data_IF_759927214480
#
_entry.id   IF_759927214480
#
_cell.length_a   1.000
_cell.length_b   1.000
_cell.length_c   1.000
_cell.angle_alpha   90.00
_cell.angle_beta   90.00
_cell.angle_gamma   90.00
#
_symmetry.space_group_name_H-M   'P 1'
#
loop_
_entity.id
_entity.type
_entity.pdbx_description
1 polymer ?
#
# COMPACT_ATOMS: atom_id res chain seq x y z
N UNK A 1 32.69 5.19 -3.30
CA UNK A 1 31.43 4.82 -3.44
C UNK A 1 30.67 4.65 -2.32
N UNK A 2 29.52 5.79 -2.07
CA UNK A 2 28.47 6.26 -1.02
C UNK A 2 27.39 5.08 -0.79
N UNK A 3 27.14 5.51 0.47
CA UNK A 3 25.61 4.75 1.08
C UNK A 3 24.62 4.00 -0.14
N UNK A 4 24.71 5.04 -1.57
CA UNK A 4 23.47 4.41 -2.32
C UNK A 4 23.66 3.41 -2.84
N UNK A 5 25.19 3.14 -3.41
CA UNK A 5 25.37 2.24 -3.93
C UNK A 5 25.71 0.49 -3.52
N UNK A 6 25.35 0.66 -2.11
CA UNK A 6 24.82 -0.74 -1.15
C UNK A 6 23.49 -1.23 -1.63
N UNK A 7 22.17 -0.29 -1.87
CA UNK A 7 21.22 -0.16 -2.29
C UNK A 7 21.18 -0.03 -3.58
N UNK A 8 21.96 -1.60 -4.41
CA UNK A 8 21.44 -1.84 -5.68
C UNK A 8 20.13 -2.18 -6.25
N UNK A 9 19.68 -2.28 -7.32
CA UNK A 9 18.25 -3.06 -7.58
C UNK A 9 18.31 -4.58 -6.94
N UNK A 10 19.75 -5.27 -6.67
CA UNK A 10 19.67 -6.47 -6.82
C UNK A 10 20.13 -6.86 -5.47
N UNK A 11 20.15 -5.79 -4.43
CA UNK A 11 20.54 -5.82 -3.26
C UNK A 11 19.81 -6.95 -2.24
N UNK A 12 18.59 -7.09 -2.44
CA UNK A 12 17.31 -7.78 -1.61
C UNK A 12 17.06 -9.27 -2.27
N UNK A 13 17.99 -9.43 -3.62
CA UNK A 13 17.98 -11.32 -4.00
C UNK A 13 19.28 -11.35 -3.65
N UNK A 14 19.24 -12.81 -3.22
CA UNK A 14 20.51 -13.80 -3.19
C UNK A 14 19.69 -14.40 -1.95
N UNK A 15 20.14 -16.41 -2.12
CA UNK A 15 20.38 -17.63 -1.32
C UNK A 15 20.64 -16.96 -0.10
N UNK A 16 20.36 -17.50 1.21
CA UNK A 16 21.58 -18.20 1.88
C UNK A 16 21.95 -19.36 1.80
N UNK A 17 22.91 -19.52 1.01
CA UNK A 17 23.47 -21.36 0.77
C UNK A 17 23.34 -21.70 2.19
N UNK A 18 23.46 -21.08 3.76
CA UNK A 18 23.68 -21.77 4.70
C UNK A 18 22.47 -20.87 5.43
N UNK A 19 21.46 -22.27 5.91
CA UNK A 19 20.64 -21.71 6.91
C UNK A 19 20.86 -20.77 8.58
N UNK A 20 22.20 -21.11 8.79
CA UNK A 20 22.81 -20.13 10.01
C UNK A 20 23.09 -18.64 9.49
N UNK A 21 22.91 -17.90 8.40
CA UNK A 21 23.51 -16.93 7.89
C UNK A 21 21.34 -16.20 7.31
N UNK A 22 21.82 -15.14 7.79
CA UNK A 22 20.75 -14.01 7.57
C UNK A 22 20.66 -13.77 6.11
N UNK A 23 18.87 -13.15 5.50
CA UNK A 23 19.08 -13.40 4.36
C UNK A 23 19.88 -11.95 4.11
N UNK A 24 20.51 -11.70 2.21
CA UNK A 24 20.49 -10.06 2.02
C UNK A 24 19.24 -9.17 2.40
N UNK A 25 17.92 -9.99 2.27
CA UNK A 25 16.50 -9.37 2.26
C UNK A 25 16.68 -8.58 3.39
N UNK A 26 16.99 -9.35 4.53
CA UNK A 26 16.80 -8.97 6.18
C UNK A 26 17.61 -8.43 6.75
N UNK A 27 18.89 -8.36 6.04
CA UNK A 27 20.10 -7.62 6.12
C UNK A 27 19.97 -5.64 5.83
N UNK A 28 19.37 -5.98 4.42
CA UNK A 28 19.15 -4.50 4.19
C UNK A 28 17.94 -3.80 4.88
N UNK A 29 16.93 -4.89 4.80
CA UNK A 29 16.28 -4.02 5.78
C UNK A 29 16.23 -3.78 6.98
N UNK A 30 17.67 -4.01 7.71
CA UNK A 30 17.94 -3.86 8.83
C UNK A 30 18.09 -2.23 8.96
N UNK A 31 19.65 -2.43 8.05
CA UNK A 31 19.97 -1.70 7.36
C UNK A 31 19.48 0.02 6.73
N UNK A 32 18.59 0.10 6.18
CA UNK A 32 17.75 0.65 6.10
C UNK A 32 17.02 1.08 7.11
N UNK A 33 16.20 0.33 7.96
CA UNK A 33 15.30 1.12 8.96
C UNK A 33 16.72 1.80 9.91
N UNK A 34 17.96 0.99 10.01
CA UNK A 34 18.78 2.16 10.92
C UNK A 34 19.54 3.20 10.67
N UNK A 35 19.33 3.46 9.07
CA UNK A 35 19.57 4.56 8.48
C UNK A 35 19.27 5.71 8.43
N UNK A 36 17.84 5.72 8.51
CA UNK A 36 16.69 6.42 8.63
C UNK A 36 16.29 6.66 9.74
N UNK A 37 16.17 6.02 10.74
CA UNK A 37 15.71 6.20 12.38
C UNK A 37 16.98 6.87 12.86
N UNK A 38 18.58 6.35 12.91
CA UNK A 38 19.18 6.65 13.73
C UNK A 38 19.54 5.67 14.67
N UNK A 39 20.16 6.27 16.00
CA UNK A 39 20.69 5.05 16.79
C UNK A 39 19.00 5.11 18.12
N UNK A 40 17.98 6.11 17.51
CA UNK A 40 16.84 6.62 18.17
C UNK A 40 16.23 5.27 17.92
N UNK A 41 16.11 5.16 16.96
CA UNK A 41 15.08 3.75 16.63
C UNK A 41 13.92 4.56 15.96
N UNK A 42 13.24 3.53 15.11
CA UNK A 42 12.10 3.96 14.07
C UNK A 42 10.45 4.15 15.43
N UNK A 43 10.87 3.76 16.48
CA UNK A 43 9.43 4.41 17.51
C UNK A 43 9.70 5.99 17.86
N UNK A 44 10.82 6.65 17.66
CA UNK A 44 11.05 7.82 17.85
C UNK A 44 10.57 8.87 16.81
N UNK A 45 11.16 8.25 15.56
CA UNK A 45 11.07 8.38 14.42
C UNK A 45 9.69 8.89 13.93
N UNK A 46 8.68 8.11 14.34
CA UNK A 46 7.52 7.67 14.55
C UNK A 46 6.44 8.67 15.15
N UNK A 47 6.62 8.93 16.21
CA UNK A 47 6.46 9.79 17.22
C UNK A 47 6.85 11.31 16.41
N UNK A 48 8.28 11.73 15.96
CA UNK A 48 8.21 12.93 15.48
C UNK A 48 7.53 13.05 14.43
N UNK A 49 7.64 12.39 13.20
CA UNK A 49 6.70 12.85 12.40
C UNK A 49 5.33 12.61 12.27
N UNK A 50 4.90 12.24 13.27
CA UNK A 50 2.92 12.30 13.97
C UNK A 50 3.12 13.28 13.74
N UNK A 51 3.92 14.51 14.09
CA UNK A 51 3.27 15.87 14.66
C UNK A 51 3.22 16.78 13.20
N UNK A 52 3.23 15.99 11.49
CA UNK A 52 3.30 16.45 10.66
C UNK A 52 2.07 15.50 9.77
N UNK A 53 1.50 14.59 10.55
CA UNK A 53 0.62 13.46 10.41
C UNK A 53 -1.07 14.57 10.04
N UNK A 54 -0.83 15.30 9.12
CA UNK A 54 -1.96 16.32 8.71
C UNK A 54 -2.91 15.35 7.65
N UNK A 55 -4.14 14.75 7.71
CA UNK A 55 -4.66 13.84 6.32
C UNK A 55 -6.02 14.41 6.29
N UNK A 56 -6.24 14.58 4.86
CA UNK A 56 -7.86 14.39 4.53
C UNK A 56 -8.60 13.58 5.00
N UNK A 57 -7.62 12.01 4.94
CA UNK A 57 -8.98 11.02 5.48
C UNK A 57 -7.62 9.97 5.92
N UNK A 58 -8.13 8.84 6.85
CA UNK A 58 -7.32 8.32 7.49
C UNK A 58 -6.92 6.75 6.64
N UNK A 59 -5.54 6.31 6.86
CA UNK A 59 -5.09 5.78 5.68
C UNK A 59 -5.14 4.02 6.10
N UNK A 60 -5.64 3.71 7.75
CA UNK A 60 -5.78 2.65 8.14
C UNK A 60 -6.51 1.55 7.85
N UNK A 61 -6.06 0.69 7.22
CA UNK A 61 -6.41 -0.56 6.66
C UNK A 61 -6.28 -1.71 7.58
N UNK A 62 -6.99 -2.58 7.23
CA UNK A 62 -7.19 -3.52 7.76
C UNK A 62 -7.36 -5.13 7.50
N UNK A 63 -6.70 -6.36 8.23
CA UNK A 63 -7.04 -7.40 7.56
C UNK A 63 -8.10 -8.28 8.20
N UNK A 64 -8.20 -9.49 8.15
CA UNK A 64 -9.29 -10.54 9.46
C UNK A 64 -9.07 -10.05 10.65
N UNK A 65 -10.24 -10.30 11.75
CA UNK A 65 -10.00 -10.36 12.50
C UNK A 65 -10.09 -9.04 13.58
N UNK A 66 -10.31 -8.48 12.98
CA UNK A 66 -10.35 -6.38 13.46
C UNK A 66 -11.48 -6.11 13.99
N UNK A 67 -11.76 -4.93 14.98
CA UNK A 67 -12.47 -4.87 15.66
C UNK A 67 -12.85 -3.18 14.95
N UNK A 68 -13.99 -3.15 14.09
CA UNK A 68 -14.54 -1.96 13.51
C UNK A 68 -16.29 -1.25 13.71
N UNK A 69 -15.99 0.00 13.79
CA UNK A 69 -17.47 0.69 13.77
C UNK A 69 -18.35 1.00 12.47
N UNK A 70 -19.46 0.99 12.48
CA UNK A 70 -20.00 1.32 11.65
C UNK A 70 -21.68 2.22 12.73
N UNK A 71 -21.18 4.19 11.86
CA UNK A 71 -22.27 4.88 12.54
C UNK A 71 -22.76 5.14 11.43
N UNK A 72 -24.37 4.41 11.70
CA UNK A 72 -25.55 4.95 10.33
C UNK A 72 -25.47 6.55 10.69
N UNK A 73 -25.37 7.17 12.02
CA UNK A 73 -26.19 8.59 11.41
C UNK A 73 -24.81 9.28 10.66
N UNK A 74 -23.70 8.94 10.57
CA UNK A 74 -22.96 9.83 9.96
C UNK A 74 -22.58 8.99 8.85
N UNK A 75 -22.83 7.85 8.56
CA UNK A 75 -23.01 7.38 7.53
C UNK A 75 -23.26 7.70 5.94
N UNK A 76 -22.99 7.58 4.69
CA UNK A 76 -23.76 8.08 3.70
C UNK A 76 -24.09 6.49 3.02
N UNK A 77 -23.53 5.66 2.92
CA UNK A 77 -23.69 4.43 2.57
C UNK A 77 -23.53 2.86 3.43
N UNK A 78 -24.22 1.83 3.61
CA UNK A 78 -24.07 0.92 4.85
C UNK A 78 -22.87 0.21 4.76
N UNK A 79 -21.61 0.11 4.21
CA UNK A 79 -20.73 -0.15 4.10
C UNK A 79 -19.86 0.61 4.61
N UNK A 80 -20.30 1.86 5.32
CA UNK A 80 -19.54 2.78 5.83
C UNK A 80 -18.67 2.16 7.14
N UNK A 81 -17.04 2.21 7.22
CA UNK A 81 -16.59 1.35 8.92
C UNK A 81 -15.78 2.40 9.17
N UNK A 82 -15.50 2.49 10.40
CA UNK A 82 -14.35 3.63 10.97
C UNK A 82 -13.39 2.50 12.25
N UNK A 83 -12.23 2.75 12.22
CA UNK A 83 -11.12 2.30 12.85
C UNK A 83 -11.49 3.13 14.26
N UNK A 84 -11.05 1.99 15.61
CA UNK A 84 -11.27 2.36 16.79
C UNK A 84 -11.01 4.08 17.25
N UNK A 85 -9.57 4.25 16.90
CA UNK A 85 -9.37 5.60 16.74
C UNK A 85 -9.89 7.30 16.53
N UNK A 86 -10.22 6.41 15.16
CA UNK A 86 -11.63 7.68 14.39
C UNK A 86 -12.68 7.91 15.15
N UNK A 87 -13.19 6.18 15.71
CA UNK A 87 -14.62 6.53 16.19
C UNK A 87 -14.33 6.73 17.47
N UNK A 88 -13.79 7.13 18.12
CA UNK A 88 -13.61 7.40 20.02
C UNK A 88 -13.12 9.50 19.55
N UNK A 89 -12.45 9.48 18.40
CA UNK A 89 -12.45 10.92 17.92
C UNK A 89 -12.87 11.80 17.59
N UNK A 90 -14.14 11.20 17.28
CA UNK A 90 -14.97 11.90 16.05
C UNK A 90 -16.60 11.96 16.49
N UNK A 91 -16.77 12.03 18.28
CA UNK A 91 -18.32 12.40 18.62
C UNK A 91 -18.89 11.21 18.55
N UNK A 92 -19.23 10.39 17.85
CA UNK A 92 -20.22 9.06 17.95
C UNK A 92 -21.16 8.17 19.32
N UNK A 93 -21.13 9.12 20.46
CA UNK A 93 -21.18 8.19 21.59
C UNK A 93 -22.94 8.45 21.32
N UNK A 94 -23.64 9.13 20.48
CA UNK A 94 -25.23 9.79 20.61
C UNK A 94 -25.77 9.25 19.82
N UNK A 95 -24.61 8.36 18.77
CA UNK A 95 -25.18 8.11 17.58
C UNK A 95 -25.64 6.80 17.09
N UNK A 96 -26.32 6.30 16.37
CA UNK A 96 -26.67 4.76 16.17
C UNK A 96 -25.75 4.54 15.27
N UNK A 97 -25.07 3.61 16.22
CA UNK A 97 -23.54 2.97 15.50
C UNK A 97 -23.69 0.88 15.86
N UNK A 98 -22.95 0.15 15.51
CA UNK A 98 -22.65 -0.62 15.78
C UNK A 98 -21.05 -0.77 15.52
N UNK A 99 -20.60 -1.84 17.04
CA UNK A 99 -19.16 -2.48 16.23
C UNK A 99 -19.37 -3.68 15.81
N UNK A 100 -18.72 -3.90 15.09
CA UNK A 100 -18.37 -5.38 14.37
C UNK A 100 -17.30 -5.92 14.15
N UNK A 101 -17.50 -6.99 14.24
CA UNK A 101 -15.66 -8.16 13.97
C UNK A 101 -15.43 -8.02 12.35
N UNK A 102 -14.62 -7.67 11.93
CA UNK A 102 -14.49 -7.82 10.42
C UNK A 102 -13.37 -9.07 9.92
N UNK A 103 -14.04 -9.87 9.00
CA UNK A 103 -13.39 -10.74 8.48
C UNK A 103 -12.59 -11.25 7.30
N UNK A 104 -12.89 -10.31 6.52
CA UNK A 104 -12.68 -10.08 5.02
C UNK A 104 -11.62 -8.30 4.94
N UNK A 105 -11.05 -8.08 6.03
CA UNK A 105 -10.28 -6.66 5.45
C UNK A 105 -11.02 -5.96 5.67
N UNK A 106 -10.76 -4.75 5.51
CA UNK A 106 -10.98 -3.24 5.41
C UNK A 106 -10.70 -1.93 5.76
N UNK A 107 -10.91 -0.94 5.26
CA UNK A 107 -10.25 0.19 5.35
C UNK A 107 -11.46 1.47 5.90
N UNK A 108 -10.79 2.55 7.00
CA UNK A 108 -10.99 3.68 7.84
C UNK A 108 -11.81 4.32 6.74
N UNK A 109 -12.65 4.56 6.32
CA UNK A 109 -14.17 5.73 6.02
C UNK A 109 -14.05 7.55 6.42
N UNK A 110 -12.76 7.39 7.22
CA UNK A 110 -13.26 8.44 8.48
C UNK A 110 -12.13 10.28 7.35
N UNK A 111 -13.41 10.49 6.85
CA UNK A 111 -12.62 12.31 6.33
C UNK A 111 -12.88 11.81 4.87
N UNK A 112 -13.86 10.53 4.25
CA UNK A 112 -14.46 10.49 3.25
C UNK A 112 -15.51 10.64 2.77
N UNK A 113 -15.71 11.99 2.02
CA UNK A 113 -16.54 12.66 1.82
C UNK A 113 -18.00 11.96 0.66
N UNK A 114 -17.03 11.08 -0.15
CA UNK A 114 -18.14 9.71 -0.91
C UNK A 114 -18.94 9.09 0.09
N UNK A 115 -18.80 8.62 1.51
CA UNK A 115 -19.40 7.78 2.02
C UNK A 115 -19.61 8.33 3.53
N UNK A 116 -19.21 9.17 3.49
CA UNK A 116 -18.99 9.57 5.63
C UNK A 116 -19.80 11.66 5.28
N UNK A 117 -20.84 11.78 6.20
CA UNK A 117 -20.95 12.93 6.60
C UNK A 117 -19.79 13.99 7.03
N UNK A 118 -19.23 15.16 6.60
CA UNK A 118 -18.31 15.43 7.60
C UNK A 118 -18.44 15.95 8.89
N UNK A 119 -19.49 16.11 9.53
CA UNK A 119 -20.16 16.12 11.05
C UNK A 119 -19.38 14.64 11.52
N UNK A 120 -19.52 13.43 11.15
CA UNK A 120 -18.76 12.59 11.82
C UNK A 120 -17.17 12.34 11.96
N UNK A 121 -16.13 13.37 10.94
CA UNK A 121 -14.79 13.09 11.10
C UNK A 121 -14.38 13.36 12.27
N UNK A 122 -13.62 12.69 13.02
CA UNK A 122 -12.47 13.00 13.85
C UNK A 122 -11.83 14.44 13.89
N UNK A 123 -11.20 14.69 14.97
CA UNK A 123 -10.41 15.81 14.77
C UNK A 123 -9.19 15.78 14.31
N UNK A 124 -8.36 14.76 13.91
CA UNK A 124 -7.19 14.50 13.09
C UNK A 124 -7.93 14.33 11.37
N UNK A 125 -8.69 13.95 11.02
CA UNK A 125 -8.69 14.06 9.26
C UNK A 125 -10.17 14.67 8.90
N UNK A 126 -9.75 15.39 8.02
CA UNK A 126 -10.74 16.28 7.07
C UNK A 126 -10.04 17.13 6.13
N UNK A 127 -10.89 18.10 5.28
CA UNK A 127 -10.45 19.14 4.56
C UNK A 127 -9.54 20.16 4.85
N UNK A 128 -10.47 20.35 6.50
CA UNK A 128 -9.78 21.40 7.27
C UNK A 128 -8.27 21.56 7.63
N UNK A 129 -7.67 19.51 7.79
CA UNK A 129 -6.34 20.07 8.55
C UNK A 129 -5.46 20.15 7.48
N UNK A 130 -5.76 19.83 6.17
CA UNK A 130 -4.45 19.57 4.88
C UNK A 130 -4.34 20.80 5.06
N UNK A 131 -5.18 21.84 5.46
CA UNK A 131 -4.84 23.93 4.32
C UNK A 131 -3.72 24.00 5.42
N UNK A 132 -3.43 23.76 6.15
CA UNK A 132 -2.43 24.63 7.31
C UNK A 132 -0.89 23.13 7.70
N UNK A 133 -0.74 22.18 6.76
CA UNK A 133 0.33 21.20 6.97
C UNK A 133 1.75 21.76 7.17
N UNK A 134 2.15 21.74 8.72
CA UNK A 134 3.56 22.21 8.29
C UNK A 134 4.59 20.89 7.86
N UNK A 135 5.24 21.57 6.99
CA UNK A 135 6.85 20.95 6.32
C UNK A 135 7.56 20.47 7.62
N UNK A 136 7.79 19.15 7.29
CA UNK A 136 8.93 18.31 8.33
C UNK A 136 10.16 18.82 8.24
N UNK A 137 11.29 19.37 8.90
CA UNK A 137 12.43 19.39 9.32
C UNK A 137 13.48 18.63 8.29
N UNK A 138 14.03 19.33 7.51
CA UNK A 138 15.30 18.37 6.28
C UNK A 138 15.85 17.52 6.53
N UNK A 139 16.19 17.63 7.87
CA UNK A 139 16.88 16.73 8.49
C UNK A 139 16.28 15.20 9.19
N UNK A 140 15.03 15.28 9.45
CA UNK A 140 13.82 14.78 9.58
C UNK A 140 13.76 13.47 8.56
N UNK A 141 13.86 14.08 7.15
CA UNK A 141 13.35 13.23 6.51
C UNK A 141 14.45 12.81 5.17
N UNK A 142 15.70 13.60 4.93
CA UNK A 142 16.17 13.73 3.99
C UNK A 142 17.09 12.16 3.82
N UNK A 143 17.65 11.60 4.56
CA UNK A 143 17.52 10.26 4.53
C UNK A 143 16.80 9.06 3.84
N UNK A 144 15.43 9.29 4.67
CA UNK A 144 14.51 8.04 4.13
C UNK A 144 14.27 8.97 2.46
N UNK A 145 13.85 9.85 1.72
CA UNK A 145 14.16 10.39 0.75
C UNK A 145 15.24 10.40 -0.07
N UNK A 146 16.44 10.40 0.42
CA UNK A 146 17.45 9.88 -0.28
C UNK A 146 17.96 8.12 -0.72
N UNK A 147 17.54 7.61 0.13
CA UNK A 147 17.54 6.09 0.28
C UNK A 147 15.92 5.15 -0.15
N UNK A 148 14.96 5.51 0.04
CA UNK A 148 14.22 5.06 -0.69
C UNK A 148 13.50 5.32 -2.11
N UNK A 149 13.94 5.50 -3.37
CA UNK A 149 13.90 5.09 -4.56
C UNK A 149 14.74 3.89 -4.66
N UNK A 150 15.80 3.74 -4.29
CA UNK A 150 16.79 2.67 -4.50
C UNK A 150 16.46 1.53 -3.40
N UNK A 151 15.68 1.43 -2.26
CA UNK A 151 15.15 0.36 -1.85
C UNK A 151 13.42 -0.11 -2.54
N UNK A 152 13.01 0.71 -2.85
CA UNK A 152 11.72 0.61 -3.86
C UNK A 152 11.76 -0.05 -4.96
N UNK A 153 12.72 0.49 -5.70
CA UNK A 153 13.76 -0.76 -7.12
C UNK A 153 14.30 -2.02 -6.68
N UNK A 154 14.98 -2.24 -5.69
CA UNK A 154 15.22 -3.35 -5.16
C UNK A 154 14.19 -4.09 -4.95
N UNK A 155 12.96 -3.69 -4.16
CA UNK A 155 11.92 -4.17 -3.38
C UNK A 155 10.95 -4.85 -4.83
N UNK A 156 10.60 -4.09 -6.06
CA UNK A 156 10.24 -4.44 -6.99
C UNK A 156 11.07 -5.24 -7.77
N UNK A 157 12.21 -5.37 -7.96
CA UNK A 157 13.01 -6.29 -8.32
C UNK A 157 13.19 -8.12 -7.62
N UNK A 158 12.82 -7.62 -6.65
CA UNK A 158 12.60 -8.71 -5.69
C UNK A 158 11.50 -9.47 -6.07
N UNK A 159 10.58 -8.82 -6.32
CA UNK A 159 8.78 -9.02 -6.19
C UNK A 159 8.81 -9.70 -7.73
N UNK A 160 9.83 -9.70 -8.68
CA UNK A 160 9.55 -10.02 -10.35
C UNK A 160 10.50 -11.32 -9.96
N UNK A 161 11.43 -11.52 -9.19
CA UNK A 161 12.09 -12.95 -8.78
C UNK A 161 11.21 -13.82 -7.99
N UNK A 162 10.32 -13.20 -7.28
CA UNK A 162 8.99 -13.57 -6.67
C UNK A 162 8.26 -14.83 -7.49
N UNK A 163 7.84 -13.58 -8.80
CA UNK A 163 6.93 -14.22 -9.41
C UNK A 163 7.35 -15.39 -10.54
N UNK A 164 8.31 -15.48 -10.70
CA UNK A 164 8.93 -16.95 -11.16
C UNK A 164 9.26 -18.11 -10.32
N UNK A 165 8.90 -18.20 -9.10
CA UNK A 165 8.90 -18.96 -8.23
C UNK A 165 7.47 -19.73 -8.53
N UNK A 166 6.99 -21.48 -8.00
CA UNK A 166 6.37 -22.51 -8.45
C UNK A 166 5.08 -21.91 -7.12
N UNK A 167 5.47 -21.34 -6.02
CA UNK A 167 4.96 -21.38 -4.77
C UNK A 167 5.69 -19.94 -3.69
N UNK A 168 5.04 -18.91 -4.46
CA UNK A 168 5.90 -17.43 -3.91
C UNK A 168 4.90 -17.36 -1.96
N UNK A 169 6.14 -17.36 -1.35
CA UNK A 169 5.45 -16.84 0.19
C UNK A 169 6.33 -15.20 0.35
N UNK A 170 5.44 -14.20 1.02
CA UNK A 170 5.16 -13.10 0.95
C UNK A 170 5.45 -12.94 2.52
N UNK A 171 5.63 -13.62 3.64
CA UNK A 171 5.68 -13.33 5.22
C UNK A 171 6.50 -12.75 5.55
N UNK A 172 6.45 -12.23 7.00
CA UNK A 172 7.53 -11.15 7.47
C UNK A 172 8.99 -11.66 7.06
N UNK A 173 9.31 -13.11 7.52
CA UNK A 173 10.62 -13.76 7.18
C UNK A 173 11.55 -13.70 5.78
N UNK A 174 10.47 -13.67 4.81
CA UNK A 174 10.98 -13.48 3.67
C UNK A 174 10.75 -11.93 2.85
N UNK A 175 9.66 -11.19 2.71
CA UNK A 175 9.79 -10.11 2.86
C UNK A 175 9.73 -8.89 3.62
N UNK A 176 10.76 -8.70 4.48
CA UNK A 176 10.87 -7.86 5.40
C UNK A 176 10.82 -6.69 5.53
N UNK A 177 11.27 -6.23 4.30
CA UNK A 177 11.56 -4.55 3.42
C UNK A 177 9.53 -4.27 3.52
N UNK A 178 8.87 -5.18 2.88
CA UNK A 178 7.66 -5.12 2.56
C UNK A 178 6.63 -5.05 4.12
N UNK A 179 7.17 -5.56 5.02
CA UNK A 179 7.12 -5.46 6.20
C UNK A 179 7.39 -4.01 6.93
N UNK A 180 8.83 -3.58 6.72
CA UNK A 180 8.86 -2.46 7.44
C UNK A 180 8.64 -1.22 6.42
N UNK A 181 7.78 -1.32 4.98
CA UNK A 181 7.37 0.13 4.67
C UNK A 181 6.11 -0.16 5.06
N UNK A 182 5.24 -1.17 5.82
CA UNK A 182 4.11 -1.08 6.81
C UNK A 182 4.38 -0.09 7.74
N UNK A 183 5.81 -0.15 8.31
CA UNK A 183 5.56 0.44 9.87
C UNK A 183 6.48 1.84 9.46
N UNK A 184 7.00 1.96 7.65
CA UNK A 184 6.77 3.64 7.28
C UNK A 184 5.74 3.94 6.90
N UNK A 185 4.44 3.19 6.36
CA UNK A 185 3.14 3.77 6.20
C UNK A 185 2.72 4.49 7.37
N UNK A 186 2.92 3.95 8.51
CA UNK A 186 2.21 3.96 9.68
C UNK A 186 2.98 5.37 10.66
N UNK A 187 3.62 5.80 9.79
CA UNK A 187 4.57 6.77 10.59
C UNK A 187 3.76 8.16 10.60
N UNK A 188 2.82 8.13 9.06
CA UNK A 188 1.47 9.28 8.87
C UNK A 188 2.22 9.77 7.60
N UNK A 189 1.67 10.55 7.48
CA UNK A 189 1.28 11.66 5.61
C UNK A 189 2.44 11.69 5.22
N UNK A 190 3.70 11.80 5.86
CA UNK A 190 5.03 11.98 5.40
C UNK A 190 5.49 11.53 4.75
N UNK A 191 5.64 10.08 5.45
CA UNK A 191 6.24 8.94 4.73
C UNK A 191 5.44 8.37 3.64
N UNK A 192 4.16 8.31 3.99
CA UNK A 192 3.39 7.91 2.53
C UNK A 192 3.20 8.52 1.35
N UNK A 193 3.64 9.76 1.58
CA UNK A 193 3.53 10.99 0.37
C UNK A 193 4.93 10.44 0.02
N UNK A 194 5.69 10.66 0.34
CA UNK A 194 7.85 10.26 0.25
C UNK A 194 7.05 8.61 -0.73
N UNK A 195 6.52 7.42 -0.49
CA UNK A 195 6.09 6.59 -1.13
C UNK A 195 5.60 6.69 -2.09
N UNK A 196 4.49 7.28 -2.17
CA UNK A 196 3.65 7.52 -3.69
C UNK A 196 4.34 8.67 -4.48
N UNK A 197 5.28 9.35 -3.93
CA UNK A 197 5.97 10.21 -4.81
C UNK A 197 7.28 9.14 -5.88
N UNK A 198 7.71 8.25 -4.94
CA UNK A 198 9.06 7.51 -5.97
C UNK A 198 8.15 6.32 -6.30
N UNK A 199 6.73 5.95 -6.14
CA UNK A 199 5.94 4.54 -6.66
C UNK A 199 5.07 5.73 -8.44
N UNK A 200 5.37 6.84 -8.06
CA UNK A 200 4.79 7.83 -9.42
C UNK A 200 5.88 7.97 -10.58
N UNK A 201 7.03 8.24 -9.68
CA UNK A 201 8.15 9.21 -10.54
C UNK A 201 8.77 7.84 -11.65
N UNK A 202 8.81 8.54 -13.38
CA UNK A 202 8.90 7.93 -14.27
C UNK A 202 10.29 7.42 -14.26
N UNK A 203 11.30 8.74 -13.41
CA UNK A 203 12.77 8.49 -13.66
C UNK A 203 12.86 7.58 -12.86
N UNK A 204 12.25 7.08 -11.53
CA UNK A 204 12.69 6.19 -10.87
C UNK A 204 12.29 4.59 -11.39
N UNK A 205 11.39 4.82 -12.43
CA UNK A 205 11.12 3.09 -12.99
C UNK A 205 12.45 3.02 -14.31
N UNK A 206 12.49 4.31 -14.72
CA UNK A 206 13.25 4.32 -16.64
C UNK A 206 14.96 3.52 -15.78
N UNK A 207 15.25 4.09 -14.44
CA UNK A 207 16.24 3.98 -13.85
C UNK A 207 16.56 2.29 -13.38
N UNK A 208 15.41 1.60 -12.84
CA UNK A 208 15.25 0.55 -12.60
C UNK A 208 15.47 -0.55 -13.98
N UNK A 209 14.78 -0.57 -15.11
CA UNK A 209 14.95 -0.84 -16.19
C UNK A 209 16.45 -0.54 -16.63
N UNK A 210 16.62 0.56 -16.80
CA UNK A 210 17.96 0.65 -17.47
C UNK A 210 18.90 -0.49 -16.90
N UNK A 211 19.14 -0.34 -15.20
CA UNK A 211 20.02 -0.97 -14.47
C UNK A 211 19.71 -2.79 -14.82
N UNK A 212 18.47 -3.13 -15.11
CA UNK A 212 18.22 -4.32 -14.94
C UNK A 212 18.04 -5.08 -16.51
N UNK A 213 18.50 -4.19 -17.62
CA UNK A 213 17.78 -4.68 -18.82
C UNK A 213 18.78 -5.87 -19.37
N UNK A 214 19.98 -6.33 -19.01
CA UNK A 214 21.09 -7.23 -19.16
C UNK A 214 20.55 -8.57 -18.35
N UNK A 215 19.16 -8.63 -17.63
CA UNK A 215 19.29 -9.83 -16.75
C UNK A 215 18.08 -10.08 -16.69
N UNK A 216 16.51 -9.23 -17.24
CA UNK A 216 15.78 -9.42 -17.63
C UNK A 216 15.11 -9.47 -18.76
N UNK A 217 14.19 -10.52 -19.26
CA UNK A 217 13.58 -10.93 -20.50
C UNK A 217 12.20 -10.29 -20.43
N UNK A 218 12.23 -8.59 -19.38
CA UNK A 218 10.85 -8.42 -19.89
C UNK A 218 10.53 -8.07 -21.10
N UNK A 219 9.70 -8.97 -21.93
CA UNK A 219 9.42 -8.53 -23.36
C UNK A 219 7.79 -8.48 -23.73
N UNK A 220 7.34 -8.53 -22.55
CA UNK A 220 5.64 -7.94 -22.39
C UNK A 220 4.78 -6.81 -21.80
N UNK A 221 5.55 -6.14 -21.14
CA UNK A 221 5.16 -5.15 -20.18
C UNK A 221 5.46 -3.85 -20.28
N UNK A 222 4.45 -2.94 -20.72
CA UNK A 222 4.63 -1.26 -21.18
C UNK A 222 4.13 -0.60 -20.41
N UNK A 223 5.18 -1.39 -19.24
CA UNK A 223 5.09 -0.16 -17.97
C UNK A 223 5.95 1.06 -17.69
N UNK A 224 5.49 2.34 -17.41
CA UNK A 224 6.07 3.87 -16.77
C UNK A 224 6.48 3.69 -15.72
N UNK A 225 5.73 3.54 -14.50
CA UNK A 225 6.20 3.34 -13.15
C UNK A 225 6.10 2.66 -11.82
N UNK A 226 6.42 2.79 -11.35
CA UNK A 226 6.59 1.23 -10.28
C UNK A 226 5.33 0.81 -9.57
N UNK A 227 3.87 2.10 -9.55
CA UNK A 227 2.96 1.64 -9.20
C UNK A 227 2.47 0.35 -10.62
N UNK A 228 2.72 0.84 -11.56
CA UNK A 228 1.85 -0.17 -12.72
C UNK A 228 2.31 -1.25 -12.23
N UNK A 229 4.35 -1.72 -11.97
CA UNK A 229 4.59 -2.81 -11.90
C UNK A 229 4.16 -3.30 -10.19
N UNK A 230 4.39 -2.57 -9.76
CA UNK A 230 3.45 -2.83 -8.21
C UNK A 230 2.32 -3.85 -8.32
N UNK A 231 1.36 -2.72 -9.57
CA UNK A 231 0.09 -3.71 -9.56
C UNK A 231 0.00 -4.74 -10.21
N UNK A 232 0.91 -5.00 -11.51
CA UNK A 232 1.16 -6.28 -11.63
C UNK A 232 1.63 -7.58 -11.40
N UNK A 233 2.37 -7.02 -10.58
CA UNK A 233 2.84 -8.11 -9.49
C UNK A 233 1.44 -8.33 -8.44
N UNK A 234 0.66 -7.40 -7.73
CA UNK A 234 -0.10 -8.05 -7.41
C UNK A 234 -0.94 -8.91 -7.83
N UNK A 235 -1.56 -8.84 -9.52
CA UNK A 235 -2.60 -9.75 -10.11
C UNK A 235 -1.38 -11.08 -10.24
N UNK A 236 -0.52 -11.30 -10.61
CA UNK A 236 0.15 -11.98 -10.98
C UNK A 236 0.60 -13.06 -9.68
N UNK A 237 0.76 -12.46 -8.04
CA UNK A 237 0.93 -12.93 -6.94
C UNK A 237 -0.63 -13.34 -6.23
N UNK A 238 -1.35 -13.42 -6.77
CA UNK A 238 -2.88 -13.73 -6.57
C UNK A 238 -3.23 -12.70 -5.58
N UNK A 239 -3.32 -11.56 -5.84
CA UNK A 239 -3.35 -10.76 -4.77
C UNK A 239 -3.16 -10.77 -3.06
N UNK A 240 -1.47 -10.71 -2.95
CA UNK A 240 -1.06 -11.17 -1.33
C UNK A 240 -1.72 -9.91 -0.72
N UNK A 241 -1.91 -10.54 0.64
CA UNK A 241 -2.81 -9.33 1.64
C UNK A 241 -2.00 -7.98 1.82
N UNK A 242 -0.72 -8.44 2.76
CA UNK A 242 0.16 -7.57 2.76
C UNK A 242 0.48 -6.40 1.59
N UNK A 243 0.78 -6.60 0.29
CA UNK A 243 0.89 -5.81 -0.55
C UNK A 243 -0.09 -5.00 -1.30
N UNK A 244 -1.31 -5.99 -0.90
CA UNK A 244 -2.42 -5.48 -1.47
C UNK A 244 -3.29 -4.49 0.09
N UNK A 245 -2.83 -4.40 1.25
CA UNK A 245 -2.91 -3.31 2.37
C UNK A 245 -2.07 -2.45 2.20
N UNK A 246 -0.71 -2.48 1.98
CA UNK A 246 -0.22 -1.43 1.73
C UNK A 246 -0.34 -0.24 0.67
N UNK A 247 -0.69 -0.90 -0.46
CA UNK A 247 -1.31 0.07 -1.94
C UNK A 247 -2.23 0.41 -1.56
N UNK A 248 -3.57 -0.07 -0.45
CA UNK A 248 -4.94 0.38 -0.39
C UNK A 248 -4.16 1.66 0.60
N UNK A 249 -3.41 1.58 1.64
CA UNK A 249 -3.34 2.60 2.75
C UNK A 249 -2.63 3.90 2.24
N UNK A 250 -2.42 3.79 0.61
CA UNK A 250 -1.77 4.82 0.05
C UNK A 250 -2.78 5.87 -0.80
N UNK A 251 -4.30 4.97 -0.70
CA UNK A 251 -5.36 5.59 -1.71
C UNK A 251 -5.61 6.87 -0.74
N UNK A 252 -5.56 7.19 0.23
CA UNK A 252 -5.90 8.61 0.70
C UNK A 252 -5.15 9.55 -0.13
N UNK A 253 -3.77 9.86 -0.68
CA UNK A 253 -3.05 10.42 -1.90
C UNK A 253 -3.92 10.44 -3.17
N UNK A 254 -4.68 11.81 -3.36
CA UNK A 254 -5.30 11.66 -4.41
C UNK A 254 -5.00 11.23 -5.69
N UNK A 255 -3.31 11.95 -6.10
CA UNK A 255 -3.07 11.56 -7.26
C UNK A 255 -2.53 10.29 -7.43
N UNK A 256 -2.32 9.34 -6.24
CA UNK A 256 -2.08 7.90 -6.07
C UNK A 256 -3.06 6.97 -6.69
N UNK A 257 -4.03 7.64 -6.11
CA UNK A 257 -5.46 6.68 -6.21
C UNK A 257 -5.97 6.75 -7.84
N UNK A 258 -5.54 8.08 -7.94
CA UNK A 258 -6.39 8.38 -9.57
C UNK A 258 -5.46 7.52 -10.76
N UNK A 259 -3.80 7.33 -10.62
CA UNK A 259 -3.18 7.06 -11.43
C UNK A 259 -2.98 4.93 -10.67
N UNK A 260 -3.54 4.59 -9.16
CA UNK A 260 -3.90 3.30 -9.09
C UNK A 260 -5.65 3.12 -10.00
N UNK A 261 -6.02 3.71 -10.00
CA UNK A 261 -7.31 3.47 -10.72
C UNK A 261 -7.29 2.92 -12.37
N UNK A 262 -6.27 4.21 -12.96
CA UNK A 262 -6.17 3.96 -14.53
C UNK A 262 -5.18 2.83 -14.81
N UNK A 263 -4.09 2.27 -13.79
CA UNK A 263 -3.46 1.16 -14.24
C UNK A 263 -4.46 -0.10 -13.47
N UNK A 264 -5.03 -0.16 -12.22
CA UNK A 264 -6.16 -1.14 -12.07
C UNK A 264 -7.41 -1.60 -12.78
N UNK A 265 -8.25 -0.51 -13.95
CA UNK A 265 -8.39 -0.98 -14.74
C UNK A 265 -7.56 -1.12 -16.20
N UNK A 266 -6.49 -0.84 -16.60
CA UNK A 266 -5.71 -1.52 -17.14
C UNK A 266 -5.36 -2.88 -17.68
N UNK A 267 -5.45 -3.61 -15.90
CA UNK A 267 -5.41 -4.85 -16.03
C UNK A 267 -6.60 -5.82 -15.57
N UNK A 268 -7.76 -4.92 -15.48
CA UNK A 268 -8.87 -5.95 -15.53
C UNK A 268 -8.91 -6.91 -16.26
N UNK A 269 -8.83 -7.17 -17.79
CA UNK A 269 -8.93 -8.45 -18.04
C UNK A 269 -8.06 -9.70 -17.85
N UNK A 270 -7.21 -9.08 -17.51
CA UNK A 270 -5.96 -10.06 -16.47
C UNK A 270 -6.58 -10.72 -15.00
N UNK A 271 -7.05 -9.65 -14.59
CA UNK A 271 -7.55 -10.04 -13.27
C UNK A 271 -8.79 -11.02 -13.42
N UNK A 272 -9.98 -10.51 -14.57
CA UNK A 272 -10.97 -11.57 -14.69
C UNK A 272 -10.31 -12.92 -15.16
N UNK A 273 -9.43 -13.08 -15.88
CA UNK A 273 -8.76 -14.38 -16.26
C UNK A 273 -8.05 -14.85 -15.05
N UNK A 274 -7.45 -14.61 -14.08
CA UNK A 274 -6.92 -14.97 -12.83
C UNK A 274 -7.70 -15.75 -12.15
N UNK A 275 -9.19 -14.88 -12.03
CA UNK A 275 -10.27 -15.44 -11.10
C UNK A 275 -11.00 -16.28 -11.87
N UNK A 276 -10.88 -16.61 -13.31
CA UNK A 276 -11.33 -17.89 -13.95
C UNK A 276 -10.86 -19.23 -13.85
N UNK A 277 -8.93 -18.79 -14.16
CA UNK A 277 -8.66 -19.91 -13.75
C UNK A 277 -8.30 -20.60 -12.13
N UNK A 278 -8.37 -19.90 -11.22
CA UNK A 278 -8.52 -19.65 -9.66
C UNK A 278 -9.98 -21.04 -9.13
N UNK A 279 -10.84 -20.25 -10.05
CA UNK A 279 -12.19 -20.89 -9.75
C UNK A 279 -12.02 -22.70 -10.84
N UNK A 280 -11.16 -22.43 -11.96
CA UNK A 280 -11.49 -24.01 -12.44
C UNK A 280 -10.29 -25.21 -11.94
N UNK A 281 -9.41 -24.30 -11.56
CA UNK A 281 -8.39 -25.68 -11.21
C UNK A 281 -8.60 -26.28 -9.43
N UNK A 282 -8.67 -27.75 -10.12
CA UNK A 282 -9.28 -28.48 -9.00
C UNK A 282 -7.94 -28.72 -8.04
N UNK A 283 -6.82 -28.00 -8.09
CA UNK A 283 -6.07 -28.01 -7.04
C UNK A 283 -6.06 -26.89 -6.02
N UNK A 284 -6.93 -25.58 -6.31
CA UNK A 284 -6.87 -24.49 -4.80
C UNK A 284 -8.22 -25.30 -4.65
N UNK A 285 -8.07 -24.76 -2.86
CA UNK A 285 -9.48 -24.97 -2.10
C UNK A 285 -10.43 -24.04 -2.25
N UNK A 286 -11.73 -24.34 -2.27
CA UNK A 286 -12.53 -23.20 -2.10
C UNK A 286 -12.14 -22.01 -1.27
N UNK A 287 -11.84 -22.44 -0.65
CA UNK A 287 -11.17 -21.02 0.87
C UNK A 287 -10.06 -20.25 0.30
N UNK A 288 -9.81 -20.77 -0.31
CA UNK A 288 -8.41 -20.00 -1.05
C UNK A 288 -8.75 -19.37 -2.24
N UNK A 289 -9.72 -19.56 -3.44
CA UNK A 289 -10.81 -18.96 -4.36
C UNK A 289 -11.33 -17.43 -3.25
N UNK A 290 -12.05 -18.11 -2.59
CA UNK A 290 -12.69 -16.87 -1.62
C UNK A 290 -12.35 -15.97 -1.27
N UNK A 291 -11.14 -16.50 -1.02
CA UNK A 291 -10.07 -15.27 0.08
C UNK A 291 -9.17 -14.46 -0.94
N UNK A 292 -9.18 -14.62 -2.48
CA UNK A 292 -8.58 -13.95 -3.40
C UNK A 292 -9.95 -13.51 -4.15
N UNK A 293 -10.90 -13.54 -4.17
CA UNK A 293 -12.17 -12.98 -4.59
C UNK A 293 -12.11 -11.56 -3.63
N UNK A 294 -12.27 -12.29 -2.33
CA UNK A 294 -12.41 -11.03 -0.93
C UNK A 294 -11.80 -10.00 -1.36
N UNK A 295 -10.06 -10.33 -1.45
CA UNK A 295 -9.16 -9.32 -2.00
C UNK A 295 -9.62 -8.44 -2.99
N UNK A 296 -9.99 -8.89 -3.75
CA UNK A 296 -10.12 -8.32 -5.50
C UNK A 296 -11.74 -7.32 -5.64
N UNK A 297 -12.71 -7.57 -4.56
CA UNK A 297 -13.90 -6.93 -4.21
C UNK A 297 -13.23 -5.62 -3.25
N UNK A 298 -12.72 -6.12 -1.71
CA UNK A 298 -12.18 -5.44 -1.35
C UNK A 298 -11.50 -4.03 -1.63
N UNK A 299 -10.83 -3.98 -2.43
CA UNK A 299 -9.35 -3.19 -3.45
C UNK A 299 -10.55 -2.58 -4.67
N UNK A 300 -10.76 -3.06 -5.05
CA UNK A 300 -12.54 -2.65 -6.34
C UNK A 300 -13.02 -1.22 -5.71
N UNK A 301 -13.59 -2.01 -4.14
CA UNK A 301 -14.67 -1.02 -3.56
C UNK A 301 -13.87 0.33 -2.84
N UNK A 302 -12.67 0.21 -2.40
CA UNK A 302 -11.78 1.20 -2.10
C UNK A 302 -11.97 2.27 -3.18
N UNK A 303 -11.60 1.51 -4.79
CA UNK A 303 -11.32 2.45 -5.68
C UNK A 303 -12.66 3.28 -6.34
N UNK A 304 -13.64 2.14 -6.09
CA UNK A 304 -14.83 2.91 -7.18
C UNK A 304 -15.90 3.78 -6.26
N UNK A 305 -15.71 3.40 -5.02
CA UNK A 305 -16.78 3.68 -3.67
C UNK A 305 -16.78 5.46 -4.19
N UNK A 306 -16.08 6.34 -4.98
CA UNK A 306 -17.12 7.66 -5.03
C UNK A 306 -17.16 7.71 -6.81
N UNK A 307 -18.18 8.11 -6.96
CA UNK A 307 -18.93 8.72 -8.29
C UNK A 307 -18.09 8.75 -8.96
N UNK A 308 -17.39 9.91 -9.24
CA UNK A 308 -17.02 10.72 -9.92
C UNK A 308 -15.48 9.99 -10.60
N UNK A 309 -14.83 9.06 -10.07
CA UNK A 309 -13.74 8.23 -10.29
C UNK A 309 -14.38 7.00 -11.41
N UNK A 310 -15.62 6.41 -10.70
CA UNK A 310 -16.74 5.75 -11.75
C UNK A 310 -17.03 6.17 -13.01
N UNK A 311 -17.71 7.18 -12.98
CA UNK A 311 -17.91 7.89 -14.31
C UNK A 311 -16.95 8.61 -14.86
N UNK A 312 -15.56 8.99 -14.57
CA UNK A 312 -14.27 8.99 -15.28
C UNK A 312 -14.10 7.37 -16.47
N UNK A 313 -14.01 6.75 -15.10
CA UNK A 313 -13.50 4.95 -16.15
C UNK A 313 -14.61 4.70 -17.11
N UNK A 314 -15.60 4.90 -17.20
CA UNK A 314 -16.64 4.60 -18.02
C UNK A 314 -16.28 5.52 -19.59
N UNK A 315 -16.31 6.95 -18.97
CA UNK A 315 -16.50 7.81 -19.90
C UNK A 315 -14.93 7.66 -21.21
N UNK A 316 -13.64 7.39 -19.81
CA UNK A 316 -12.42 7.66 -20.75
C UNK A 316 -12.11 6.17 -21.48
N UNK A 317 -12.38 5.29 -20.62
CA UNK A 317 -11.91 3.58 -20.89
C UNK A 317 -13.28 3.08 -21.63
N UNK A 318 -14.13 3.53 -21.88
CA UNK A 318 -15.46 2.98 -22.90
C UNK A 318 -15.59 1.66 -22.19
N UNK A 319 -15.69 1.45 -20.93
CA UNK A 319 -16.43 0.36 -19.95
C UNK A 319 -17.88 0.35 -20.08
#
# INVERSE_FOLDING_TARGET
RGIKSSFRYDCLCGSSENPSKLSNHYLFTKLFAHLIAGPKGIDELTRALKNFDYSDRCSLVWIGDYFAYRCRTCGLTPSMSLCGACFNAGNHENHDFNKFKSTCGGACDCGDPCVMKPSGNCRFHGPDKVANRPCPPRNLIAVLQFLLPSVMKALMYWFWDQCKAEEPSLNENEAPMLFFLHRLHACGWVTQQLMVNVMIDLEVFADLIAESERRLSIKELKHKTLLESFLYTIVKLRFPESLSTLLIGLLPINEFKKLFIDAYVDHYETIASTLMITSRVRNISPEVAMQLNNRIVHISVQLFSGVDHALRMVKEKRL
#
